data_IF_673114336322
#
_entry.id   IF_673114336322
#
_cell.length_a   1.000
_cell.length_b   1.000
_cell.length_c   1.000
_cell.angle_alpha   90.00
_cell.angle_beta   90.00
_cell.angle_gamma   90.00
#
_symmetry.space_group_name_H-M   'P 1'
#
loop_
_entity.id
_entity.type
_entity.pdbx_description
1 polymer ?
#
# COMPACT_ATOMS: atom_id res chain seq x y z
N UNK A 1 1.17 7.49 22.85
CA UNK A 1 0.07 8.20 23.49
C UNK A 1 -1.00 8.69 22.29
N UNK A 2 -2.48 8.22 22.11
CA UNK A 2 -3.11 8.74 20.92
C UNK A 2 -3.84 9.35 21.76
N UNK A 3 -3.80 11.69 21.35
CA UNK A 3 -4.71 11.85 21.91
C UNK A 3 -6.19 11.95 21.64
N UNK A 4 -6.78 11.67 23.21
CA UNK A 4 -8.42 11.50 22.87
C UNK A 4 -8.76 13.19 22.61
N UNK A 5 -9.33 12.47 21.13
CA UNK A 5 -10.17 14.15 20.86
C UNK A 5 -11.82 13.57 22.21
N UNK A 6 -11.50 15.08 22.46
CA UNK A 6 -12.93 14.95 23.48
C UNK A 6 -13.95 14.24 22.66
N UNK A 7 -14.84 13.57 23.23
CA UNK A 7 -16.36 13.13 23.15
C UNK A 7 -16.65 14.22 22.85
N UNK A 8 -17.87 14.07 21.95
CA UNK A 8 -18.66 15.17 21.51
C UNK A 8 -20.27 14.67 22.17
N UNK A 9 -20.78 15.85 22.60
CA UNK A 9 -22.37 15.26 22.88
C UNK A 9 -22.91 14.25 22.61
N UNK A 10 -22.50 14.26 20.78
CA UNK A 10 -23.51 13.22 20.02
C UNK A 10 -22.69 11.76 20.76
N UNK A 11 -20.84 11.71 20.64
CA UNK A 11 -20.82 10.70 21.06
C UNK A 11 -21.16 10.00 22.40
N UNK A 12 -21.24 10.88 23.45
CA UNK A 12 -21.69 10.86 25.06
C UNK A 12 -22.86 10.23 24.74
N UNK A 13 -23.90 9.99 24.05
CA UNK A 13 -25.53 9.63 23.49
C UNK A 13 -25.11 8.34 22.78
N UNK A 14 -24.43 8.17 21.65
CA UNK A 14 -24.49 6.76 21.40
C UNK A 14 -22.99 5.99 22.37
N UNK A 15 -22.45 6.48 23.18
CA UNK A 15 -21.36 5.82 23.72
C UNK A 15 -22.26 4.42 24.80
N UNK A 16 -23.30 4.37 25.56
CA UNK A 16 -24.05 4.34 26.46
C UNK A 16 -24.43 2.64 25.40
N UNK A 17 -25.00 2.76 24.15
CA UNK A 17 -26.01 1.99 23.41
C UNK A 17 -24.79 1.34 22.65
N UNK A 18 -23.49 1.81 22.19
CA UNK A 18 -22.24 1.12 21.71
C UNK A 18 -21.47 0.54 22.50
N UNK A 19 -21.42 0.46 24.35
CA UNK A 19 -21.58 -0.73 25.05
C UNK A 19 -22.46 -1.10 25.13
N UNK A 20 -23.72 -1.08 25.43
CA UNK A 20 -24.49 -2.79 25.41
C UNK A 20 -24.65 -3.09 24.08
N UNK A 21 -24.37 -2.81 23.00
CA UNK A 21 -23.83 -3.52 21.76
C UNK A 21 -22.28 -4.63 21.94
N UNK A 22 -21.65 -3.65 22.38
CA UNK A 22 -20.12 -4.27 22.78
C UNK A 22 -20.26 -5.42 24.09
N UNK A 23 -20.98 -5.82 24.67
CA UNK A 23 -21.36 -6.76 25.32
C UNK A 23 -22.38 -7.92 24.92
N UNK A 24 -23.51 -7.42 24.45
CA UNK A 24 -24.24 -8.58 23.67
C UNK A 24 -23.35 -9.26 22.62
N UNK A 25 -21.91 -8.45 21.97
CA UNK A 25 -21.31 -9.57 20.97
C UNK A 25 -20.91 -10.95 22.32
N UNK A 26 -20.81 -10.95 23.55
CA UNK A 26 -20.07 -12.17 24.19
C UNK A 26 -20.93 -12.89 24.04
N UNK A 27 -22.35 -11.92 24.73
CA UNK A 27 -23.99 -13.16 24.42
C UNK A 27 -23.77 -13.64 23.15
N UNK A 28 -23.98 -13.26 22.10
CA UNK A 28 -24.00 -13.48 21.10
C UNK A 28 -23.26 -14.87 20.40
N UNK A 29 -22.08 -14.60 20.87
CA UNK A 29 -21.01 -15.61 20.21
C UNK A 29 -20.82 -16.80 20.25
N UNK A 30 -21.73 -17.89 20.94
CA UNK A 30 -21.73 -18.94 20.68
C UNK A 30 -22.61 -19.41 19.45
N UNK A 31 -23.47 -18.82 18.81
CA UNK A 31 -24.64 -18.57 17.91
C UNK A 31 -23.70 -18.00 16.84
N UNK A 32 -23.09 -16.31 16.95
CA UNK A 32 -22.12 -15.81 15.60
C UNK A 32 -21.48 -15.07 15.82
N UNK A 33 -19.85 -14.90 15.57
CA UNK A 33 -19.37 -14.32 15.61
C UNK A 33 -18.82 -12.81 14.78
N UNK A 34 -19.18 -11.91 15.28
CA UNK A 34 -19.51 -10.16 15.03
C UNK A 34 -17.80 -9.70 15.09
N UNK A 35 -17.19 -9.52 14.14
CA UNK A 35 -16.28 -8.37 14.07
C UNK A 35 -15.79 -6.71 13.66
N UNK A 36 -14.81 -6.70 13.72
CA UNK A 36 -14.90 -4.93 13.54
C UNK A 36 -13.46 -4.37 13.08
N UNK A 37 -12.99 -3.69 12.72
CA UNK A 37 -11.87 -3.43 12.26
C UNK A 37 -11.82 -2.00 11.35
N UNK A 38 -11.07 -1.37 11.94
CA UNK A 38 -10.60 -0.18 10.88
C UNK A 38 -9.70 -0.27 9.61
N UNK A 39 -10.24 0.05 8.42
CA UNK A 39 -9.32 0.33 7.20
C UNK A 39 -8.15 0.92 7.04
N UNK A 40 -7.24 0.20 7.16
CA UNK A 40 -6.27 1.19 7.07
C UNK A 40 -6.19 1.77 5.48
N UNK A 41 -6.52 2.82 5.38
CA UNK A 41 -6.97 3.66 4.20
C UNK A 41 -5.91 4.97 4.23
N UNK A 42 -4.81 5.34 4.98
CA UNK A 42 -4.04 6.74 5.31
C UNK A 42 -2.75 6.24 4.37
N UNK A 43 -2.39 5.23 4.25
CA UNK A 43 -1.28 4.86 3.40
C UNK A 43 -1.81 3.59 2.65
N UNK A 44 -1.00 3.84 0.89
CA UNK A 44 -1.83 2.79 -0.04
C UNK A 44 -1.19 1.36 -0.22
N UNK A 45 -0.25 1.13 0.41
CA UNK A 45 0.28 -0.14 0.40
C UNK A 45 -0.25 -1.10 1.86
N UNK A 46 -0.79 -0.63 3.16
CA UNK A 46 -1.67 -1.37 4.12
C UNK A 46 -3.39 -0.91 3.06
N UNK A 47 -3.69 -0.23 2.67
CA UNK A 47 -4.97 -0.11 1.88
C UNK A 47 -5.26 -1.58 0.56
N UNK A 48 -4.02 -1.36 0.16
CA UNK A 48 -4.26 -2.72 -0.88
C UNK A 48 -3.96 -3.73 -0.25
N UNK A 49 -3.08 -4.17 0.77
CA UNK A 49 -2.51 -5.19 0.82
C UNK A 49 -3.60 -6.01 1.97
N UNK A 50 -3.91 -5.37 2.72
CA UNK A 50 -4.54 -5.70 3.81
C UNK A 50 -5.68 -5.82 3.17
N UNK A 51 -6.96 -5.49 2.22
CA UNK A 51 -7.86 -5.62 2.13
C UNK A 51 -7.78 -7.10 1.15
N UNK A 52 -6.72 -6.99 0.16
CA UNK A 52 -6.47 -8.46 -0.79
C UNK A 52 -6.52 -9.33 0.09
N UNK A 53 -5.65 -9.34 1.45
CA UNK A 53 -5.33 -10.30 2.19
C UNK A 53 -6.72 -11.03 2.99
N UNK A 54 -7.54 -9.94 3.40
CA UNK A 54 -9.02 -10.50 4.13
C UNK A 54 -9.69 -11.20 3.18
N UNK A 55 -10.00 -10.69 1.76
CA UNK A 55 -10.59 -11.56 0.61
C UNK A 55 -10.49 -12.46 0.41
N UNK A 56 -8.84 -12.41 0.46
CA UNK A 56 -8.41 -13.76 0.36
C UNK A 56 -8.74 -14.96 1.88
N UNK A 57 -8.74 -14.69 2.67
CA UNK A 57 -9.15 -14.96 4.00
C UNK A 57 -10.70 -15.95 4.10
N UNK A 58 -11.29 -14.89 3.29
CA UNK A 58 -12.87 -15.27 3.13
C UNK A 58 -13.07 -16.36 2.02
N UNK A 59 -12.06 -16.43 0.69
CA UNK A 59 -12.15 -17.47 -0.13
C UNK A 59 -12.02 -18.47 0.02
N UNK A 60 -11.06 -18.68 1.37
CA UNK A 60 -10.11 -19.70 1.45
C UNK A 60 -10.97 -20.22 2.32
N UNK A 61 -11.07 -19.68 3.25
CA UNK A 61 -12.04 -19.83 5.12
C UNK A 61 -13.65 -19.55 5.35
N UNK A 62 -14.05 -20.03 4.02
CA UNK A 62 -15.62 -19.40 4.39
C UNK A 62 -16.15 -19.73 6.03
N UNK A 63 -16.59 -18.61 6.89
CA UNK A 63 -17.21 -18.72 8.24
C UNK A 63 -18.61 -18.12 7.81
N UNK A 64 -20.00 -18.52 7.91
CA UNK A 64 -21.20 -18.34 7.51
C UNK A 64 -21.74 -18.14 8.88
N UNK A 65 -21.16 -18.39 9.68
CA UNK A 65 -21.63 -17.60 11.11
C UNK A 65 -20.95 -16.32 11.54
N UNK A 66 -19.99 -15.73 10.61
CA UNK A 66 -18.72 -14.91 11.11
C UNK A 66 -18.86 -13.72 10.33
N UNK A 67 -19.43 -12.54 10.96
CA UNK A 67 -19.82 -11.21 10.10
C UNK A 67 -18.74 -10.34 10.89
N UNK A 68 -17.98 -9.34 9.74
CA UNK A 68 -17.27 -8.76 9.15
C UNK A 68 -17.77 -7.14 9.24
N UNK A 69 -17.19 -6.18 10.15
CA UNK A 69 -17.21 -4.82 10.00
C UNK A 69 -16.17 -3.86 9.93
N UNK A 70 -16.09 -3.24 8.20
CA UNK A 70 -14.91 -2.67 8.24
C UNK A 70 -15.01 -1.65 8.45
N UNK A 71 -14.99 -0.69 9.27
CA UNK A 71 -15.31 0.99 8.91
C UNK A 71 -13.72 1.87 8.78
N UNK A 72 -14.10 2.89 7.93
CA UNK A 72 -13.53 3.73 8.24
C UNK A 72 -13.65 5.54 8.76
N UNK A 73 -12.47 5.07 9.85
CA UNK A 73 -12.93 6.85 10.50
C UNK A 73 -13.00 8.06 9.81
N UNK A 74 -13.74 8.86 10.25
CA UNK A 74 -13.69 9.79 9.51
C UNK A 74 -12.44 10.87 9.71
N UNK A 75 -11.84 10.97 10.41
CA UNK A 75 -10.06 11.28 10.73
C UNK A 75 -9.15 11.09 9.90
N UNK A 76 -9.55 9.63 8.85
CA UNK A 76 -8.50 9.09 8.12
C UNK A 76 -8.40 10.17 6.56
N UNK A 77 -6.93 10.84 6.75
CA UNK A 77 -7.03 11.65 5.51
C UNK A 77 -6.50 9.89 4.39
N UNK A 78 -7.39 9.79 3.42
CA UNK A 78 -7.31 8.57 2.52
C UNK A 78 -6.07 9.03 1.58
N UNK A 79 -5.47 7.52 1.54
CA UNK A 79 -4.14 7.90 0.31
C UNK A 79 -4.57 7.95 -1.03
N UNK A 80 -5.60 7.26 -0.95
CA UNK A 80 -5.79 6.98 -2.94
C UNK A 80 -7.37 6.85 -2.68
N UNK A 81 -7.76 7.84 -3.40
CA UNK A 81 -9.63 7.82 -3.55
C UNK A 81 -9.85 6.54 -4.45
N UNK A 82 -9.49 6.30 -5.52
CA UNK A 82 -9.40 5.60 -6.53
C UNK A 82 -9.58 4.31 -6.11
N UNK A 83 -8.57 3.54 -5.18
CA UNK A 83 -7.78 2.72 -4.79
C UNK A 83 -8.92 2.04 -3.71
N UNK A 84 -9.23 2.93 -3.08
CA UNK A 84 -10.77 2.86 -2.54
C UNK A 84 -11.69 2.17 -2.61
N UNK A 85 -12.47 3.19 -3.93
CA UNK A 85 -13.29 3.15 -4.49
C UNK A 85 -13.15 1.55 -4.93
N UNK A 86 -12.15 0.60 -5.38
CA UNK A 86 -12.40 -0.33 -6.07
C UNK A 86 -12.09 -1.69 -4.69
N UNK A 87 -11.21 -1.23 -3.81
CA UNK A 87 -12.05 -1.72 -2.16
C UNK A 87 -13.25 -1.78 -1.97
N UNK A 88 -14.02 -0.66 -2.26
CA UNK A 88 -15.41 -0.77 -2.18
C UNK A 88 -16.42 -1.60 -2.57
N UNK A 89 -16.20 -2.06 -3.99
CA UNK A 89 -16.63 -2.54 -4.46
C UNK A 89 -16.75 -3.95 -4.17
N UNK A 90 -15.78 -4.63 -3.80
CA UNK A 90 -15.23 -5.49 -3.39
C UNK A 90 -16.38 -5.90 -1.52
N UNK A 91 -15.10 -5.14 -0.82
CA UNK A 91 -15.76 -4.75 0.66
C UNK A 91 -16.09 -3.77 1.59
N UNK A 92 -17.38 -4.41 2.02
CA UNK A 92 -18.07 -2.99 2.86
C UNK A 92 -17.80 -2.54 3.85
N UNK A 93 -17.67 -1.58 3.42
CA UNK A 93 -16.99 -0.13 3.98
C UNK A 93 -17.96 0.95 5.29
N UNK A 94 -18.39 0.68 6.43
CA UNK A 94 -18.78 1.85 7.11
C UNK A 94 -18.31 3.20 7.46
N UNK A 95 -18.75 4.07 7.07
CA UNK A 95 -18.61 5.55 7.97
C UNK A 95 -19.71 5.47 8.91
N UNK A 96 -19.79 5.04 9.80
CA UNK A 96 -20.38 5.22 11.08
C UNK A 96 -19.59 5.40 12.44
N UNK A 97 -20.02 6.48 13.06
CA UNK A 97 -19.35 6.92 14.28
C UNK A 97 -19.86 5.84 15.42
N UNK A 98 -21.42 4.94 15.73
CA UNK A 98 -21.60 4.45 16.01
C UNK A 98 -20.86 3.06 16.05
N UNK A 99 -20.40 2.64 14.82
CA UNK A 99 -19.94 1.58 14.59
C UNK A 99 -17.78 1.09 14.94
N UNK A 100 -17.31 2.67 14.92
CA UNK A 100 -16.12 3.08 15.69
C UNK A 100 -16.22 3.24 17.30
N UNK A 101 -17.42 3.34 17.98
CA UNK A 101 -17.98 3.31 19.27
C UNK A 101 -17.91 2.16 19.72
N UNK A 102 -18.01 0.98 19.02
CA UNK A 102 -18.74 -0.11 19.41
C UNK A 102 -17.33 -0.89 19.42
N UNK A 103 -16.50 -0.78 18.09
CA UNK A 103 -14.75 -1.05 18.26
C UNK A 103 -14.23 -0.72 19.37
N UNK A 104 -14.38 0.33 19.88
CA UNK A 104 -13.26 1.01 20.55
C UNK A 104 -14.08 0.52 22.46
N UNK A 105 -15.01 0.17 22.44
CA UNK A 105 -15.70 -0.77 23.73
C UNK A 105 -15.07 -2.34 23.20
N UNK A 106 -15.23 -2.40 22.19
CA UNK A 106 -15.00 -3.98 22.18
C UNK A 106 -13.44 -4.05 22.20
N UNK A 107 -12.51 -3.34 21.88
CA UNK A 107 -11.04 -3.35 22.50
C UNK A 107 -10.21 -3.34 24.01
N UNK A 108 -11.58 -2.65 24.73
CA UNK A 108 -11.48 -2.57 26.56
C UNK A 108 -11.88 -4.04 26.89
N UNK A 109 -12.99 -4.63 26.10
CA UNK A 109 -13.61 -5.54 27.04
C UNK A 109 -13.02 -7.31 27.01
N UNK A 110 -13.20 -7.83 27.72
CA UNK A 110 -12.45 -9.42 27.76
C UNK A 110 -12.62 -10.42 26.61
N UNK A 111 -11.82 -11.02 25.93
CA UNK A 111 -11.74 -11.63 24.71
C UNK A 111 -12.26 -10.74 23.48
N UNK A 112 -11.77 -9.44 23.51
CA UNK A 112 -11.85 -8.55 22.67
C UNK A 112 -11.00 -9.26 20.76
N UNK A 113 -9.60 -10.01 20.95
CA UNK A 113 -9.22 -10.81 20.08
C UNK A 113 -10.09 -11.32 18.82
N UNK A 114 -11.24 -11.86 19.57
CA UNK A 114 -12.15 -13.11 18.57
C UNK A 114 -13.22 -11.97 17.75
N UNK A 115 -13.66 -10.58 18.36
CA UNK A 115 -14.42 -10.03 17.72
C UNK A 115 -13.13 -8.42 17.23
N UNK A 116 -11.96 -9.20 16.53
CA UNK A 116 -11.32 -8.43 15.50
C UNK A 116 -10.85 -9.13 14.71
N UNK A 117 -11.06 -8.54 13.35
CA UNK A 117 -11.00 -8.81 11.95
C UNK A 117 -9.02 -8.41 11.71
N UNK A 118 -8.65 -9.83 11.38
CA UNK A 118 -6.98 -10.34 11.50
C UNK A 118 -6.57 -9.03 10.48
N UNK A 119 -6.26 -8.29 10.80
CA UNK A 119 -5.04 -7.29 9.72
C UNK A 119 -3.48 -7.68 9.66
N UNK A 120 -3.25 -8.84 10.63
CA UNK A 120 -1.48 -9.13 10.26
C UNK A 120 -1.31 -9.79 8.69
N UNK A 121 -1.02 -8.95 7.92
CA UNK A 121 -0.76 -9.71 6.88
C UNK A 121 0.43 -10.98 6.96
N UNK A 122 -0.19 -12.05 6.26
CA UNK A 122 0.43 -13.12 5.59
C UNK A 122 0.71 -12.73 4.49
N UNK A 123 2.34 -12.67 3.87
CA UNK A 123 2.38 -12.68 2.41
C UNK A 123 1.86 -13.68 1.84
N UNK A 124 2.34 -14.99 2.39
CA UNK A 124 2.42 -16.48 2.16
C UNK A 124 0.84 -16.91 1.28
N UNK A 125 0.02 -16.10 2.08
CA UNK A 125 -1.26 -16.16 1.66
C UNK A 125 -1.53 -15.44 0.53
N UNK A 126 -0.33 -14.58 0.03
CA UNK A 126 -0.69 -13.29 -1.14
C UNK A 126 0.36 -14.23 -2.47
N UNK A 127 1.16 -14.91 -1.94
CA UNK A 127 2.14 -15.57 -3.16
C UNK A 127 1.43 -16.41 -4.19
N UNK A 128 1.78 -16.59 -4.94
CA UNK A 128 1.57 -16.65 -6.56
C UNK A 128 0.21 -15.97 -6.81
N UNK A 129 -0.11 -14.49 -6.51
CA UNK A 129 -1.45 -13.91 -6.40
C UNK A 129 -1.34 -12.96 -7.84
N UNK A 130 -0.58 -14.22 -9.46
CA UNK A 130 -0.52 -13.28 -10.53
C UNK A 130 -2.30 -13.71 -10.97
N UNK A 131 -2.49 -12.51 -11.15
CA UNK A 131 -3.86 -12.02 -11.50
C UNK A 131 -5.24 -11.77 -10.95
N UNK A 132 -5.30 -11.14 -9.26
CA UNK A 132 -6.36 -11.25 -8.42
C UNK A 132 -6.45 -9.69 -8.48
N UNK A 133 -5.24 -8.87 -7.98
CA UNK A 133 -6.09 -7.06 -8.33
C UNK A 133 -5.99 -7.29 -9.82
N UNK A 134 -7.51 -7.09 -10.33
CA UNK A 134 -7.96 -6.89 -11.52
C UNK A 134 -8.75 -5.23 -11.55
N UNK A 135 -8.37 -4.17 -12.26
CA UNK A 135 -9.10 -3.06 -12.40
C UNK A 135 -10.53 -3.83 -13.09
N UNK A 136 -11.69 -3.13 -12.87
CA UNK A 136 -12.44 -3.19 -13.91
C UNK A 136 -12.51 -2.79 -15.05
N UNK A 137 -12.90 -3.70 -16.39
CA UNK A 137 -12.56 -3.56 -17.47
C UNK A 137 -12.62 -2.14 -18.17
N UNK A 138 -13.94 -1.82 -17.50
CA UNK A 138 -14.02 -0.58 -18.23
C UNK A 138 -13.09 1.02 -17.67
N UNK A 139 -12.94 0.46 -16.36
CA UNK A 139 -11.67 1.79 -15.72
C UNK A 139 -10.16 1.50 -16.62
N UNK A 140 -10.06 -0.09 -17.10
CA UNK A 140 -9.07 -0.38 -17.75
C UNK A 140 -8.91 0.39 -19.18
N UNK A 141 -10.22 0.45 -19.37
CA UNK A 141 -10.09 0.60 -21.04
C UNK A 141 -10.06 2.49 -20.92
N UNK A 142 -10.68 3.07 -19.63
CA UNK A 142 -10.26 4.49 -19.68
C UNK A 142 -8.93 5.24 -19.40
N UNK A 143 -8.34 3.95 -18.18
CA UNK A 143 -7.29 4.59 -18.05
C UNK A 143 -6.46 4.37 -19.47
N UNK A 144 -6.14 3.06 -20.08
CA UNK A 144 -5.68 2.88 -21.78
C UNK A 144 -5.90 4.11 -22.21
N UNK A 145 -6.99 4.48 -22.22
CA UNK A 145 -6.95 5.79 -23.29
C UNK A 145 -6.70 6.72 -22.39
N UNK A 146 -6.58 7.11 -21.65
CA UNK A 146 -6.13 7.96 -20.86
C UNK A 146 -4.40 8.74 -21.21
N UNK A 147 -3.60 7.44 -20.52
CA UNK A 147 -2.59 7.17 -20.62
C UNK A 147 -1.48 7.11 -21.93
N UNK A 148 -2.58 6.90 -23.50
CA UNK A 148 -2.08 6.77 -24.22
C UNK A 148 -2.31 8.35 -25.14
N UNK A 149 -3.11 9.21 -24.57
CA UNK A 149 -3.13 10.54 -24.63
C UNK A 149 -2.01 11.50 -23.94
N UNK A 150 -1.57 11.44 -22.68
CA UNK A 150 -0.56 12.24 -22.48
C UNK A 150 0.47 11.28 -22.56
N UNK A 151 0.84 10.25 -24.17
CA UNK A 151 2.31 10.48 -24.38
C UNK A 151 2.75 8.62 -23.59
N UNK A 152 1.92 7.85 -23.80
CA UNK A 152 1.91 6.62 -22.71
C UNK A 152 1.58 5.38 -23.56
N UNK A 153 2.47 4.88 -25.02
CA UNK A 153 1.65 3.92 -25.42
C UNK A 153 1.08 2.83 -24.59
N UNK A 154 -0.03 2.48 -24.24
CA UNK A 154 0.12 1.20 -23.48
C UNK A 154 -0.33 -0.24 -23.75
N UNK A 155 -0.12 -0.28 -25.44
CA UNK A 155 0.33 -1.62 -26.82
C UNK A 155 1.77 -2.04 -26.53
N UNK A 156 2.52 -0.96 -26.27
CA UNK A 156 3.94 -1.26 -25.83
C UNK A 156 4.75 -1.81 -24.82
N UNK A 157 5.63 -2.56 -24.14
CA UNK A 157 5.88 -2.78 -22.97
C UNK A 157 5.87 -1.80 -22.47
N UNK A 158 5.79 -1.67 -21.24
CA UNK A 158 6.51 -0.69 -20.22
C UNK A 158 6.89 -1.10 -19.12
N UNK A 159 8.01 -0.53 -18.33
CA UNK A 159 8.25 -0.53 -16.72
C UNK A 159 7.64 0.53 -16.34
N UNK A 160 7.55 -0.05 -14.99
CA UNK A 160 6.87 1.26 -13.74
C UNK A 160 8.38 1.50 -13.29
N UNK A 161 9.44 2.93 -12.75
CA UNK A 161 10.15 2.89 -12.43
C UNK A 161 9.47 3.73 -10.90
N UNK A 162 9.86 3.76 -9.69
CA UNK A 162 8.93 3.78 -8.85
C UNK A 162 9.68 4.24 -7.89
N UNK A 163 11.15 5.08 -7.35
CA UNK A 163 12.15 5.50 -6.43
C UNK A 163 11.40 6.01 -5.97
N UNK A 164 11.84 5.65 -4.32
CA UNK A 164 11.87 6.74 -3.34
C UNK A 164 12.66 8.04 -3.25
N UNK A 165 12.32 9.16 -3.08
CA UNK A 165 13.11 10.50 -2.54
C UNK A 165 12.36 11.20 -1.57
N UNK A 166 13.54 11.58 -0.65
CA UNK A 166 12.72 12.50 0.22
C UNK A 166 12.03 13.67 0.14
N UNK A 167 11.28 13.82 -0.53
CA UNK A 167 10.00 14.56 -1.15
C UNK A 167 8.66 14.54 -0.43
N UNK A 168 9.00 13.00 -0.54
CA UNK A 168 7.55 11.77 -0.09
C UNK A 168 7.21 12.35 1.53
N UNK A 169 9.01 12.35 2.28
CA UNK A 169 8.31 12.59 3.61
C UNK A 169 8.19 14.08 4.14
N UNK A 170 8.20 14.85 3.02
CA UNK A 170 8.03 16.58 3.84
C UNK A 170 6.27 16.46 4.12
N UNK A 171 5.78 16.23 4.03
CA UNK A 171 3.92 16.36 4.19
C UNK A 171 3.81 15.71 5.12
N UNK A 172 4.22 14.51 5.21
CA UNK A 172 4.08 13.01 6.22
C UNK A 172 4.48 13.70 8.10
N UNK A 173 5.30 14.55 7.60
CA UNK A 173 6.45 14.96 8.93
C UNK A 173 5.15 16.46 9.38
N UNK A 174 4.34 16.74 8.47
CA UNK A 174 3.65 17.48 9.34
C UNK A 174 2.75 17.06 10.28
N UNK A 175 2.32 15.86 9.87
CA UNK A 175 1.18 15.62 11.19
C UNK A 175 1.07 14.47 11.83
N UNK A 176 2.40 13.47 12.75
CA UNK A 176 2.68 13.04 13.64
C UNK A 176 4.40 12.73 13.81
N UNK A 177 4.89 12.84 14.80
CA UNK A 177 6.12 12.98 15.33
C UNK A 177 7.59 12.78 14.16
N UNK A 178 8.23 14.06 14.84
CA UNK A 178 9.84 13.56 14.54
C UNK A 178 10.45 12.90 14.59
N UNK A 179 10.17 11.90 15.34
CA UNK A 179 10.60 10.57 15.47
C UNK A 179 10.67 9.55 14.77
N UNK A 180 9.65 9.49 13.64
CA UNK A 180 9.65 8.80 12.59
C UNK A 180 10.85 9.18 11.03
N UNK A 181 11.24 10.50 11.29
CA UNK A 181 12.00 10.62 9.38
C UNK A 181 13.11 10.14 9.69
N UNK A 182 13.99 9.90 11.00
CA UNK A 182 15.68 9.72 10.55
C UNK A 182 15.48 8.13 10.16
N UNK A 183 14.45 7.23 10.91
CA UNK A 183 14.88 6.10 10.48
C UNK A 183 14.75 5.80 9.13
N UNK A 184 14.11 6.43 8.31
CA UNK A 184 14.19 5.68 6.92
C UNK A 184 14.31 6.07 5.73
N UNK A 185 15.51 7.02 6.49
CA UNK A 185 16.10 8.10 5.05
C UNK A 185 17.03 7.33 4.02
N UNK A 186 17.61 6.12 4.57
CA UNK A 186 18.35 5.35 4.39
C UNK A 186 17.62 4.72 2.98
N UNK A 187 16.64 4.77 2.59
CA UNK A 187 15.75 4.03 1.72
C UNK A 187 15.83 4.95 0.70
N UNK A 188 15.67 6.55 0.33
CA UNK A 188 15.55 7.33 -0.13
C UNK A 188 16.84 7.41 -1.19
N UNK A 189 16.30 7.34 -2.46
CA UNK A 189 17.59 7.30 -3.61
C UNK A 189 17.82 8.76 -4.78
N UNK A 190 18.52 8.71 -5.12
CA UNK A 190 18.45 9.83 -6.12
C UNK A 190 17.94 9.02 -7.43
N UNK A 191 16.89 9.50 -8.15
CA UNK A 191 16.39 8.74 -9.67
C UNK A 191 17.73 8.95 -10.47
N UNK A 192 18.08 9.58 -10.42
CA UNK A 192 18.97 9.56 -12.04
C UNK A 192 20.24 8.38 -11.58
N UNK A 193 20.29 7.95 -10.78
CA UNK A 193 21.56 6.46 -10.60
C UNK A 193 20.80 5.97 -11.82
N UNK A 194 19.22 5.51 -11.62
CA UNK A 194 18.56 4.53 -12.84
C UNK A 194 18.18 5.76 -13.85
N UNK A 195 18.91 6.44 -14.41
CA UNK A 195 18.90 6.62 -16.04
C UNK A 195 19.63 5.49 -16.55
N UNK A 196 21.06 5.02 -16.32
CA UNK A 196 21.10 3.92 -17.28
C UNK A 196 20.53 2.65 -17.58
N UNK A 197 20.05 2.50 -16.61
CA UNK A 197 18.93 1.45 -16.60
C UNK A 197 17.84 1.84 -17.39
N UNK A 198 17.18 3.32 -17.20
CA UNK A 198 16.17 3.79 -18.29
C UNK A 198 16.55 3.87 -19.37
N UNK A 199 17.36 4.58 -19.80
CA UNK A 199 18.11 4.66 -21.30
C UNK A 199 18.45 2.65 -21.66
N UNK A 200 18.75 1.95 -21.34
CA UNK A 200 19.22 0.21 -21.39
C UNK A 200 17.58 0.01 -21.91
N UNK A 201 16.47 0.16 -21.06
CA UNK A 201 15.25 -0.81 -21.54
C UNK A 201 14.81 0.13 -23.07
N UNK A 202 15.06 1.38 -22.86
CA UNK A 202 14.43 2.43 -24.02
C UNK A 202 15.04 2.19 -25.28
N UNK A 203 16.61 1.76 -24.97
CA UNK A 203 16.89 1.27 -26.61
C UNK A 203 16.80 0.18 -26.85
N UNK A 204 15.90 -0.76 -26.12
CA UNK A 204 15.26 -2.37 -26.41
C UNK A 204 14.28 -2.02 -26.93
N UNK A 205 13.20 -1.01 -27.05
CA UNK A 205 12.10 -0.66 -27.57
C UNK A 205 11.14 -0.44 -26.24
N UNK A 206 11.10 -0.66 -24.96
CA UNK A 206 10.31 -0.64 -23.47
C UNK A 206 10.29 0.79 -23.03
N UNK A 207 9.13 0.98 -22.92
CA UNK A 207 9.10 2.62 -22.37
C UNK A 207 9.26 2.45 -20.46
N UNK A 208 9.99 3.80 -20.17
CA UNK A 208 10.15 3.25 -18.84
C UNK A 208 9.34 4.53 -17.97
N UNK A 209 8.16 4.43 -17.43
CA UNK A 209 7.44 5.62 -16.96
C UNK A 209 8.19 5.44 -15.50
N UNK A 210 8.48 6.85 -15.17
CA UNK A 210 9.11 7.55 -13.74
C UNK A 210 7.65 7.27 -13.61
N UNK A 211 7.89 6.95 -12.13
CA UNK A 211 6.29 7.47 -10.96
C UNK A 211 6.59 8.18 -9.96
N UNK A 212 5.66 8.18 -9.24
CA UNK A 212 5.45 9.34 -8.19
C UNK A 212 4.84 10.22 -7.93
N UNK A 213 3.87 10.39 -6.39
CA UNK A 213 2.74 11.26 -6.24
C UNK A 213 3.55 12.48 -6.10
N UNK A 214 5.19 12.79 -5.09
CA UNK A 214 5.95 13.59 -4.67
C UNK A 214 6.83 13.26 -5.05
N UNK A 215 7.54 14.00 -5.37
CA UNK A 215 9.26 14.12 -5.96
C UNK A 215 9.87 15.37 -5.82
N UNK A 216 11.36 15.46 -5.55
CA UNK A 216 12.06 16.53 -5.46
C UNK A 216 12.76 16.94 -6.84
N UNK A 217 12.73 15.77 -7.90
CA UNK A 217 13.82 16.40 -9.66
C UNK A 217 12.51 15.76 -10.42
N UNK A 218 13.13 16.33 -11.32
CA UNK A 218 12.86 15.72 -12.79
C UNK A 218 13.77 14.79 -13.37
N UNK A 219 12.72 13.77 -13.63
CA UNK A 219 13.87 12.53 -14.62
C UNK A 219 13.64 12.82 -16.00
N UNK A 220 14.84 13.29 -16.89
CA UNK A 220 15.50 13.61 -17.70
C UNK A 220 16.15 12.89 -18.65
N UNK A 221 15.65 12.22 -20.11
CA UNK A 221 16.34 11.26 -20.23
C UNK A 221 16.31 11.73 -22.18
N UNK A 222 17.26 11.51 -23.10
CA UNK A 222 17.30 12.06 -24.45
C UNK A 222 16.12 10.72 -24.99
N UNK A 223 15.71 9.81 -24.67
CA UNK A 223 14.92 8.98 -24.84
C UNK A 223 13.74 9.08 -24.56
N UNK A 224 12.41 9.35 -26.23
CA UNK A 224 11.31 9.76 -25.51
C UNK A 224 10.83 8.07 -25.21
N UNK A 225 11.30 7.78 -25.06
CA UNK A 225 10.62 6.11 -24.64
C UNK A 225 10.63 6.05 -23.00
N UNK A 226 11.86 6.83 -22.19
CA UNK A 226 11.49 7.25 -20.74
C UNK A 226 10.55 8.69 -20.69
N UNK A 227 9.78 8.21 -19.92
CA UNK A 227 8.40 9.38 -19.61
C UNK A 227 8.67 9.87 -17.86
N UNK A 228 9.12 10.63 -18.00
CA UNK A 228 8.58 11.03 -16.27
C UNK A 228 7.48 11.74 -15.96
N UNK A 229 6.40 10.73 -15.95
CA UNK A 229 4.79 10.71 -15.28
C UNK A 229 4.79 12.12 -14.18
N UNK A 230 5.82 11.46 -13.09
CA UNK A 230 5.67 11.85 -11.92
C UNK A 230 5.57 13.56 -11.85
N UNK A 231 6.62 14.21 -12.93
CA UNK A 231 6.45 15.65 -13.25
C UNK A 231 5.56 16.48 -14.19
N UNK A 232 5.38 15.29 -14.48
CA UNK A 232 4.30 15.88 -16.17
C UNK A 232 3.30 16.73 -15.56
N UNK A 233 2.62 16.67 -14.58
CA UNK A 233 1.40 17.92 -14.49
C UNK A 233 0.24 16.59 -14.72
N UNK A 234 0.28 15.41 -15.26
CA UNK A 234 -0.94 14.63 -15.69
C UNK A 234 -1.23 13.28 -15.43
N UNK A 235 -0.92 13.62 -13.81
CA UNK A 235 -1.40 12.41 -13.03
C UNK A 235 -2.41 12.12 -12.43
N UNK A 236 -3.18 11.29 -12.54
CA UNK A 236 -4.56 10.71 -11.82
C UNK A 236 -4.23 9.80 -11.31
N UNK A 237 -4.88 9.40 -9.97
CA UNK A 237 -5.29 8.42 -8.73
C UNK A 237 -5.48 6.77 -9.95
N UNK A 238 -6.26 6.87 -10.82
CA UNK A 238 -6.73 6.36 -11.87
C UNK A 238 -5.55 5.00 -12.62
N UNK A 239 -5.08 6.39 -13.21
CA UNK A 239 -3.54 6.50 -14.28
C UNK A 239 -2.47 5.64 -13.47
N UNK A 240 -2.44 6.23 -12.05
CA UNK A 240 -1.30 5.31 -11.30
C UNK A 240 -1.80 4.28 -10.84
N UNK A 241 -3.22 3.88 -10.17
CA UNK A 241 -3.20 2.56 -10.49
C UNK A 241 -2.95 1.21 -11.63
N UNK A 242 -3.61 1.79 -12.71
CA UNK A 242 -3.16 1.21 -14.06
C UNK A 242 -2.40 0.86 -14.45
N UNK A 243 -1.27 2.02 -14.19
CA UNK A 243 0.32 1.93 -15.01
C UNK A 243 1.11 0.86 -13.72
N UNK A 244 0.85 0.87 -12.75
CA UNK A 244 1.30 0.16 -11.93
C UNK A 244 0.80 -1.58 -12.49
N UNK A 245 -0.32 -1.50 -12.38
CA UNK A 245 -0.96 -2.97 -12.40
C UNK A 245 -0.76 -3.55 -14.24
N UNK A 246 -1.00 -2.60 -15.13
CA UNK A 246 -0.41 -3.54 -16.62
C UNK A 246 0.90 -3.15 -16.74
N UNK A 247 1.88 -3.00 -16.08
CA UNK A 247 3.53 -2.92 -16.42
C UNK A 247 3.79 -4.31 -16.67
N UNK A 248 4.60 -3.81 -17.57
CA UNK A 248 5.66 -5.34 -17.51
C UNK A 248 6.34 -6.15 -16.76
N UNK A 249 7.02 -5.17 -15.79
CA UNK A 249 7.48 -5.07 -14.31
C UNK A 249 7.55 -3.84 -13.66
N UNK A 250 7.98 -3.82 -12.24
CA UNK A 250 8.13 -2.86 -11.67
C UNK A 250 9.82 -2.74 -11.08
N UNK A 251 10.18 -1.70 -11.30
CA UNK A 251 11.58 -1.50 -10.40
C UNK A 251 11.31 -0.16 -9.53
N UNK A 252 11.38 -0.87 -8.20
CA UNK A 252 11.06 -0.15 -6.94
C UNK A 252 12.28 0.03 -5.67
N UNK A 253 11.99 1.13 -5.12
CA UNK A 253 12.88 0.85 -3.66
C UNK A 253 12.19 0.36 -2.29
N UNK A 254 10.85 -0.42 -2.35
CA UNK A 254 10.35 -0.96 -1.53
C UNK A 254 9.06 -0.55 -1.30
N UNK A 255 8.25 -0.01 -1.33
CA UNK A 255 7.06 1.31 -1.52
C UNK A 255 5.77 0.44 -1.12
N UNK A 256 5.16 0.93 -0.25
CA UNK A 256 3.60 0.47 -0.48
C UNK A 256 3.07 0.24 -2.37
N UNK A 257 3.18 1.04 -2.29
CA UNK A 257 2.45 1.20 -4.19
C UNK A 257 3.39 0.00 -4.98
N UNK A 258 4.18 -0.13 -4.59
CA UNK A 258 4.86 -1.15 -5.52
C UNK A 258 4.39 -2.90 -5.57
N UNK A 259 3.73 -2.92 -4.13
CA UNK A 259 2.74 -4.18 -3.92
C UNK A 259 1.18 -3.94 -4.94
N UNK A 260 1.20 -3.11 -5.79
CA UNK A 260 0.04 -3.11 -6.47
C UNK A 260 0.37 -4.17 -7.80
N UNK A 261 1.73 -3.75 -8.21
CA UNK A 261 2.28 -4.92 -8.68
C UNK A 261 2.43 -6.08 -8.86
N UNK A 262 2.83 -6.44 -7.73
CA UNK A 262 2.76 -7.57 -7.53
C UNK A 262 1.09 -8.51 -7.24
N UNK A 263 0.43 -7.67 -6.74
CA UNK A 263 -0.99 -8.29 -6.38
C UNK A 263 -1.60 -8.48 -8.02
N UNK A 264 -0.99 -7.51 -9.16
CA UNK A 264 -1.70 -7.76 -10.50
C UNK A 264 -1.01 -8.75 -11.40
N UNK A 265 0.17 -9.46 -10.70
CA UNK A 265 1.18 -10.07 -11.08
C UNK A 265 2.23 -9.67 -11.68
N UNK A 266 2.45 -8.60 -11.47
CA UNK A 266 3.78 -8.27 -12.12
C UNK A 266 4.98 -8.34 -11.16
N UNK A 267 6.07 -8.51 -12.18
CA UNK A 267 7.36 -9.00 -11.41
C UNK A 267 7.62 -7.60 -10.93
N UNK A 268 8.60 -7.55 -9.30
CA UNK A 268 8.80 -6.67 -8.65
C UNK A 268 10.36 -6.59 -8.94
N UNK A 269 11.09 -5.57 -9.26
CA UNK A 269 12.68 -5.73 -9.09
C UNK A 269 13.02 -5.18 -7.95
N UNK A 270 13.14 -5.27 -6.71
CA UNK A 270 13.21 -4.11 -5.35
C UNK A 270 14.62 -3.88 -5.85
N UNK A 271 15.29 -2.62 -5.42
CA UNK A 271 17.04 -2.33 -5.61
C UNK A 271 16.99 -1.54 -4.34
N UNK A 272 18.07 -1.74 -3.50
CA UNK A 272 18.89 -1.30 -2.92
C UNK A 272 17.62 -0.90 -1.23
N UNK A 273 17.72 -2.61 -0.97
CA UNK A 273 17.08 -3.14 0.46
C UNK A 273 18.09 -2.87 1.24
N UNK A 274 17.71 -2.64 2.45
CA UNK A 274 18.53 -2.53 3.62
C UNK A 274 18.08 -3.67 4.80
N UNK A 275 17.39 -3.66 4.81
CA UNK A 275 16.93 -4.62 5.76
C UNK A 275 16.71 -5.70 5.65
N UNK A 276 17.43 -6.89 5.62
CA UNK A 276 16.96 -7.92 5.08
C UNK A 276 15.63 -8.67 5.70
N UNK A 277 15.32 -8.67 7.06
CA UNK A 277 14.48 -9.28 7.69
C UNK A 277 13.08 -9.02 6.88
N UNK A 278 13.04 -7.65 6.29
CA UNK A 278 11.91 -7.31 5.56
C UNK A 278 11.95 -7.74 4.56
N UNK A 279 13.00 -8.47 4.07
CA UNK A 279 12.09 -9.54 1.88
C UNK A 279 11.63 -10.63 3.15
N UNK A 280 11.82 -11.33 4.16
CA UNK A 280 11.14 -12.47 4.60
C UNK A 280 9.69 -11.90 5.33
N UNK A 281 9.26 -10.29 5.03
CA UNK A 281 7.82 -10.20 5.52
C UNK A 281 7.12 -9.60 4.54
N UNK A 282 8.19 -8.57 3.50
CA UNK A 282 7.09 -7.88 2.74
C UNK A 282 7.70 -8.22 1.23
N UNK A 283 8.16 -9.56 0.85
CA UNK A 283 8.69 -10.12 -0.70
C UNK A 283 7.64 -11.15 -0.58
N UNK A 284 7.26 -11.11 -2.16
CA UNK A 284 6.82 -12.42 -2.90
C UNK A 284 7.37 -13.26 -3.72
N UNK A 285 7.79 -14.69 -3.42
CA UNK A 285 8.33 -15.58 -3.82
C UNK A 285 8.85 -15.15 -5.43
N UNK A 286 8.17 -14.09 -5.76
CA UNK A 286 8.38 -14.18 -7.40
C UNK A 286 9.91 -12.55 -7.60
N UNK A 287 9.65 -11.70 -6.50
CA UNK A 287 9.98 -11.06 -6.20
C UNK A 287 11.62 -11.08 -6.38
N UNK A 288 12.44 -10.03 -7.38
CA UNK A 288 14.15 -9.69 -7.19
C UNK A 288 14.22 -8.93 -6.53
N UNK A 289 15.92 -8.71 -5.87
CA UNK A 289 16.15 -7.46 -5.28
C UNK A 289 17.01 -7.77 -5.18
N UNK A 290 18.06 -6.34 -5.17
CA UNK A 290 19.90 -6.09 -4.43
C UNK A 290 19.55 -5.69 -2.94
N UNK A 291 20.94 -5.73 -2.39
CA UNK A 291 21.26 -5.27 -1.25
C UNK A 291 21.78 -4.23 -1.16
N UNK A 292 21.52 -3.58 -0.07
CA UNK A 292 22.29 -1.96 0.18
C UNK A 292 23.52 -2.38 0.61
N UNK A 293 24.76 -2.23 0.10
CA UNK A 293 26.15 -2.41 0.76
C UNK A 293 26.36 -1.61 2.10
N UNK A 294 26.57 -2.15 2.89
CA UNK A 294 27.00 -1.50 4.33
C UNK A 294 28.60 -1.43 4.46
N UNK A 295 28.53 -0.62 5.08
CA UNK A 295 30.54 0.59 5.01
C UNK A 295 30.35 0.28 6.59
N UNK A 296 31.52 0.13 7.10
CA UNK A 296 31.54 0.44 8.68
C UNK A 296 32.08 1.51 8.93
N UNK A 297 31.75 2.36 9.78
CA UNK A 297 31.92 3.77 9.41
C UNK A 297 33.38 4.17 10.18
N UNK A 298 33.85 3.04 11.38
CA UNK A 298 35.24 3.39 11.93
C UNK A 298 36.37 2.88 11.21
N UNK A 299 36.53 2.18 9.88
CA UNK A 299 37.34 1.44 8.90
C UNK A 299 37.55 1.73 7.35
N UNK A 300 35.61 2.19 7.19
CA UNK A 300 35.68 2.32 5.44
C UNK A 300 35.38 1.01 5.18
N UNK A 301 35.59 -0.16 6.06
CA UNK A 301 34.99 -1.10 5.34
C UNK A 301 34.11 -1.90 4.23
N UNK A 302 34.17 -2.08 3.20
CA UNK A 302 32.71 -2.82 2.95
C UNK A 302 32.46 -4.25 3.32
N UNK A 303 31.40 -4.06 4.00
CA UNK A 303 30.65 -5.50 4.47
C UNK A 303 30.31 -6.43 3.66
N UNK A 304 30.45 -7.71 4.02
CA UNK A 304 30.18 -9.06 2.84
C UNK A 304 28.57 -8.92 3.47
N UNK A 305 27.59 -9.60 2.72
CA UNK A 305 26.50 -9.80 3.37
C UNK A 305 26.12 -10.44 4.47
N UNK A 306 27.07 -11.48 5.09
CA UNK A 306 27.20 -12.28 6.15
C UNK A 306 27.94 -11.43 7.33
N UNK A 307 29.02 -10.45 7.15
CA UNK A 307 28.97 -9.56 8.07
C UNK A 307 28.12 -8.32 8.36
N UNK A 308 26.87 -8.20 6.91
CA UNK A 308 25.82 -7.40 7.76
C UNK A 308 24.85 -7.99 7.95
N UNK A 309 24.86 -9.25 8.62
CA UNK A 309 23.24 -10.01 9.02
C UNK A 309 23.44 -10.32 10.40
#
# INVERSE_FOLDING_TARGET
>A
MRRSKKLSPQDLLLAAPALVVALLLRVIRPVATIRFRNLPADEIGPLTVVSQHYLRIKELQPKPRQFDFWYLKESVKVSNYYMLAVVESQIKIHRSRFIELIAAWNEKLPGSKRHLIESEVRLTLLERVGSKLRLPQADRDASSNYVRQIGIDPQKEFIALMVRDGAYKSEILQLNTQQRSDKEMYRNQDINDYLPVAEKFASMGVQVIRMGAKVERSFESQSALVVDYATSGKRTEAADIYLASECAMCISTNLGFDHISALSGKLRVITNQALIWQTSTLFYSTDVFTMQRFVETATGKNLTLAESL
#
